data_IF_106911183573
#
_entry.id   IF_106911183573
#
_cell.length_a   1.000
_cell.length_b   1.000
_cell.length_c   1.000
_cell.angle_alpha   90.00
_cell.angle_beta   90.00
_cell.angle_gamma   90.00
#
_symmetry.space_group_name_H-M   'P 1'
#
loop_
_entity.id
_entity.type
_entity.pdbx_description
1 polymer ?
#
# COMPACT_ATOMS: atom_id res chain seq x y z
N UNK A 1 -5.37 -19.19 46.90
CA UNK A 1 -5.90 -19.65 44.51
C UNK A 1 -4.82 -19.77 44.09
N UNK A 2 -4.52 -20.87 43.69
CA UNK A 2 -3.26 -21.37 42.77
C UNK A 2 -3.50 -20.40 41.24
N UNK A 3 -2.45 -19.58 40.73
CA UNK A 3 -2.63 -19.25 39.87
C UNK A 3 -1.96 -19.66 38.86
N UNK A 4 -2.52 -20.63 37.73
CA UNK A 4 -2.41 -21.52 36.45
C UNK A 4 -1.72 -20.56 35.51
N UNK A 5 -0.32 -20.70 35.07
CA UNK A 5 -0.17 -19.75 34.12
C UNK A 5 -0.89 -20.51 32.44
N UNK A 6 -0.75 -20.15 31.53
CA UNK A 6 -1.30 -20.20 30.44
C UNK A 6 -0.15 -21.67 29.86
N UNK A 7 1.23 -21.32 30.24
CA UNK A 7 1.88 -22.75 30.31
C UNK A 7 1.89 -23.64 30.87
N UNK A 8 1.01 -24.02 31.49
CA UNK A 8 1.07 -24.97 32.33
C UNK A 8 -0.52 -25.63 32.13
N UNK A 9 -1.16 -25.30 31.39
CA UNK A 9 -2.29 -26.02 30.66
C UNK A 9 -2.10 -26.85 29.93
N UNK A 10 -2.00 -28.32 30.29
CA UNK A 10 -2.05 -29.40 29.73
C UNK A 10 -3.17 -29.60 28.02
N UNK A 11 -2.61 -29.06 27.19
CA UNK A 11 -3.07 -29.63 25.95
C UNK A 11 -4.58 -29.15 25.84
N UNK A 12 -4.53 -27.93 25.94
CA UNK A 12 -6.62 -27.61 25.47
C UNK A 12 -6.71 -27.49 24.08
N UNK A 13 -6.94 -28.59 24.12
CA UNK A 13 -7.65 -29.11 22.66
C UNK A 13 -9.28 -28.70 22.17
N UNK A 14 -9.88 -28.08 21.31
CA UNK A 14 -11.05 -28.04 21.26
C UNK A 14 -11.12 -26.80 22.04
N UNK A 15 -10.89 -25.62 21.53
CA UNK A 15 -11.16 -24.15 21.75
C UNK A 15 -12.20 -23.96 20.93
N UNK A 16 -13.59 -23.36 21.32
CA UNK A 16 -14.22 -22.82 20.51
C UNK A 16 -14.45 -21.03 20.55
N UNK A 17 -15.19 -20.69 19.41
CA UNK A 17 -15.08 -19.54 19.38
C UNK A 17 -15.56 -18.64 20.83
N UNK A 18 -16.58 -19.04 21.45
CA UNK A 18 -16.92 -19.00 22.88
C UNK A 18 -16.15 -18.83 24.51
N UNK A 19 -15.11 -19.96 23.85
CA UNK A 19 -14.45 -20.15 25.23
C UNK A 19 -13.69 -18.69 25.70
N UNK A 20 -13.76 -19.05 26.76
CA UNK A 20 -13.32 -17.49 27.52
C UNK A 20 -11.80 -17.60 28.30
N UNK A 21 -11.02 -16.88 28.37
CA UNK A 21 -9.95 -16.48 28.98
C UNK A 21 -10.00 -15.37 30.10
N UNK A 22 -9.91 -15.98 31.34
CA UNK A 22 -9.39 -15.14 32.21
C UNK A 22 -8.57 -14.45 32.37
N UNK A 23 -8.24 -12.73 31.93
CA UNK A 23 -6.97 -11.63 32.07
C UNK A 23 -7.26 -11.14 33.20
N UNK A 24 -6.17 -11.12 34.29
CA UNK A 24 -6.10 -10.09 35.06
C UNK A 24 -4.79 -9.15 34.88
N UNK A 25 -5.28 -7.69 34.49
CA UNK A 25 -4.35 -6.82 34.09
C UNK A 25 -4.36 -5.77 35.55
N UNK A 26 -3.05 -4.68 35.40
CA UNK A 26 -3.05 -3.63 36.45
C UNK A 26 -2.37 -4.45 37.60
N UNK A 27 -1.50 -2.95 37.75
CA UNK A 27 -0.48 -3.21 39.11
C UNK A 27 -1.21 -2.97 40.21
N UNK A 28 -2.31 -2.67 40.27
CA UNK A 28 -3.04 -2.21 41.91
C UNK A 28 -3.58 -3.21 42.40
N UNK A 29 -3.79 -3.10 43.84
CA UNK A 29 -4.57 -4.42 44.42
C UNK A 29 -5.76 -4.06 44.90
N UNK A 30 -6.90 -4.48 44.75
CA UNK A 30 -6.92 -5.61 44.35
C UNK A 30 -6.93 -5.43 43.02
N UNK A 31 -6.45 -6.46 41.59
CA UNK A 31 -6.23 -6.28 40.36
C UNK A 31 -7.82 -6.88 39.71
N UNK A 32 -7.99 -6.43 38.66
CA UNK A 32 -9.03 -6.23 37.72
C UNK A 32 -8.45 -7.55 36.64
N UNK A 33 -9.70 -8.45 36.89
CA UNK A 33 -10.17 -9.18 36.34
C UNK A 33 -11.51 -9.20 35.41
N UNK A 34 -11.01 -9.53 33.87
CA UNK A 34 -12.19 -9.32 32.70
C UNK A 34 -11.88 -10.94 32.06
N UNK A 35 -13.27 -11.29 31.62
CA UNK A 35 -12.91 -12.41 30.52
C UNK A 35 -12.89 -11.73 29.36
N UNK A 36 -12.21 -12.38 28.35
CA UNK A 36 -11.71 -12.16 27.03
C UNK A 36 -12.23 -13.59 26.29
N UNK A 37 -13.03 -13.88 25.20
CA UNK A 37 -13.36 -14.58 24.73
C UNK A 37 -12.58 -14.47 23.39
N UNK A 38 -12.11 -16.28 22.92
CA UNK A 38 -11.14 -16.34 21.94
C UNK A 38 -11.53 -16.02 20.59
N UNK A 39 -12.94 -15.66 20.34
CA UNK A 39 -13.16 -14.83 19.11
C UNK A 39 -12.72 -13.24 19.27
N UNK A 40 -13.14 -12.32 20.74
CA UNK A 40 -11.99 -11.23 20.95
C UNK A 40 -10.34 -11.05 20.59
N UNK A 41 -10.19 -12.45 21.13
CA UNK A 41 -9.12 -12.53 21.26
C UNK A 41 -8.33 -12.76 19.78
N UNK A 42 -9.11 -13.47 18.63
CA UNK A 42 -8.30 -13.70 17.65
C UNK A 42 -8.98 -12.70 16.57
N UNK A 43 -10.06 -11.65 16.70
CA UNK A 43 -10.59 -10.47 16.16
C UNK A 43 -9.72 -9.64 16.15
N UNK A 44 -9.52 -9.30 17.56
CA UNK A 44 -8.43 -7.98 17.48
C UNK A 44 -6.70 -8.46 16.67
N UNK A 45 -6.64 -9.79 16.45
CA UNK A 45 -5.60 -10.06 15.32
C UNK A 45 -6.11 -9.54 14.30
N UNK A 46 -7.16 -10.23 13.75
CA UNK A 46 -7.92 -10.68 12.14
C UNK A 46 -8.10 -9.35 11.64
N UNK A 47 -8.97 -8.53 12.53
CA UNK A 47 -9.61 -7.36 12.31
C UNK A 47 -8.45 -6.11 12.20
N UNK A 48 -7.31 -6.26 12.45
CA UNK A 48 -6.55 -4.96 11.83
C UNK A 48 -5.18 -5.51 10.64
N UNK A 49 -6.06 -5.54 10.09
CA UNK A 49 -5.42 -5.49 8.24
C UNK A 49 -5.65 -4.43 7.67
N UNK A 50 -4.31 -3.47 8.08
CA UNK A 50 -4.33 -2.04 7.16
C UNK A 50 -3.96 -2.36 5.91
N UNK A 51 -4.90 -1.87 4.85
CA UNK A 51 -5.16 -1.49 3.60
C UNK A 51 -5.40 -0.64 2.85
N UNK A 52 -5.05 -0.37 2.00
CA UNK A 52 -5.60 0.77 0.84
C UNK A 52 -5.66 0.12 -0.45
N UNK A 53 -6.56 0.28 -1.38
CA UNK A 53 -6.43 0.48 -2.88
C UNK A 53 -6.62 1.63 -3.70
N UNK A 54 -6.17 1.92 -4.35
CA UNK A 54 -6.05 3.20 -5.07
C UNK A 54 -5.61 2.99 -6.63
N UNK A 55 -6.50 3.71 -7.90
CA UNK A 55 -6.40 3.60 -8.92
C UNK A 55 -6.58 5.37 -9.64
N UNK A 56 -5.86 5.48 -10.57
CA UNK A 56 -6.41 6.70 -11.54
C UNK A 56 -6.90 6.45 -13.04
N UNK A 57 -8.04 7.39 -13.19
CA UNK A 57 -8.37 7.13 -14.36
C UNK A 57 -7.84 8.25 -15.27
N UNK A 58 -7.19 9.23 -14.59
CA UNK A 58 -6.45 10.36 -15.16
C UNK A 58 -5.15 9.85 -15.49
N UNK A 59 -5.35 9.91 -17.41
CA UNK A 59 -3.72 10.37 -17.96
C UNK A 59 -2.50 11.21 -16.74
N UNK A 60 -1.56 10.32 -16.70
CA UNK A 60 -0.44 11.81 -15.90
C UNK A 60 0.38 12.16 -17.46
N UNK A 61 0.70 13.32 -17.52
CA UNK A 61 1.75 14.15 -18.16
C UNK A 61 2.94 14.42 -17.83
N UNK A 62 3.71 14.83 -18.51
CA UNK A 62 5.34 15.41 -17.64
C UNK A 62 5.36 16.91 -18.89
N UNK A 63 6.05 17.33 -18.46
CA UNK A 63 6.80 18.72 -19.29
C UNK A 63 8.32 18.89 -19.06
N UNK A 64 8.50 17.19 -18.64
CA UNK A 64 9.90 16.59 -18.02
C UNK A 64 10.26 16.82 -16.74
N UNK A 65 11.41 16.29 -16.07
CA UNK A 65 11.72 16.44 -14.98
C UNK A 65 10.96 15.19 -14.13
N UNK A 66 10.96 15.18 -12.42
CA UNK A 66 10.30 14.52 -11.48
C UNK A 66 9.11 14.57 -10.86
N UNK A 67 7.77 13.93 -10.78
CA UNK A 67 6.42 13.98 -9.77
C UNK A 67 6.57 13.16 -9.83
N UNK A 68 5.26 13.01 -8.89
CA UNK A 68 4.63 11.72 -7.87
C UNK A 68 3.64 11.42 -8.89
N UNK A 69 2.92 10.10 -8.65
CA UNK A 69 2.41 9.66 -9.66
C UNK A 69 0.97 10.04 -8.50
N UNK A 70 -0.62 10.51 -9.21
CA UNK A 70 -1.34 10.97 -8.42
C UNK A 70 -2.64 9.78 -8.67
N UNK A 71 -3.41 9.61 -7.53
CA UNK A 71 -4.86 8.86 -7.80
C UNK A 71 -5.92 9.64 -7.74
N UNK A 72 -7.11 9.14 -8.21
CA UNK A 72 -7.92 10.22 -8.08
C UNK A 72 -8.96 8.93 -7.24
N UNK A 73 -9.01 7.93 -7.15
CA UNK A 73 -9.74 7.05 -6.36
C UNK A 73 -9.39 5.93 -5.16
N UNK A 74 -10.21 5.65 -3.97
CA UNK A 74 -9.77 5.13 -3.20
C UNK A 74 -10.98 4.04 -3.61
N UNK A 75 -10.08 2.59 -3.74
CA UNK A 75 -11.02 1.76 -4.03
C UNK A 75 -11.57 0.60 -2.79
N UNK A 76 -10.63 1.01 -1.85
CA UNK A 76 -10.91 0.21 -0.85
C UNK A 76 -9.60 0.52 -0.19
N UNK A 77 -10.21 0.46 1.34
CA UNK A 77 -9.05 1.15 2.43
C UNK A 77 -9.46 0.88 3.59
N UNK A 78 -9.06 0.24 4.64
CA UNK A 78 -9.05 0.20 6.18
C UNK A 78 -7.69 0.86 6.98
N UNK A 79 -8.11 1.63 7.85
CA UNK A 79 -6.62 2.22 8.67
C UNK A 79 -5.61 3.31 7.99
N UNK A 80 -6.12 3.36 6.57
CA UNK A 80 -5.31 4.21 6.09
C UNK A 80 -6.29 5.19 4.94
N UNK A 81 -5.57 5.83 4.18
CA UNK A 81 -6.21 7.23 3.71
C UNK A 81 -5.10 7.93 2.79
N UNK A 82 -5.69 8.60 1.77
CA UNK A 82 -4.69 9.60 1.00
C UNK A 82 -4.09 11.10 2.46
N UNK A 83 -3.06 11.53 1.76
CA UNK A 83 -2.32 12.53 2.49
C UNK A 83 -2.96 13.71 2.43
N UNK A 84 -1.84 14.83 2.67
CA UNK A 84 -2.46 16.27 1.84
C UNK A 84 -2.65 16.73 0.50
N UNK A 85 -1.73 15.24 -0.61
CA UNK A 85 -2.01 15.15 -2.42
C UNK A 85 -2.39 14.10 -2.29
N UNK A 86 -3.03 13.86 -3.47
CA UNK A 86 -3.50 12.72 -4.35
C UNK A 86 -3.06 11.95 -4.45
N UNK A 87 -1.33 12.24 -4.34
CA UNK A 87 -0.33 11.34 -4.90
C UNK A 87 0.54 10.41 -3.49
N UNK A 88 -0.21 10.81 -1.96
CA UNK A 88 0.59 10.85 -0.75
C UNK A 88 -0.57 9.24 -0.07
N UNK A 89 0.37 8.48 0.13
CA UNK A 89 -0.07 6.85 0.63
C UNK A 89 -0.32 7.36 2.22
N UNK A 90 -1.42 7.37 3.24
CA UNK A 90 -0.84 7.79 4.32
C UNK A 90 -1.31 6.84 5.27
N UNK A 91 -0.46 6.39 5.99
CA UNK A 91 -0.81 5.32 6.99
C UNK A 91 -1.47 5.93 8.49
N UNK A 92 -1.82 5.22 9.28
CA UNK A 92 -2.91 5.74 10.44
C UNK A 92 -2.48 4.69 11.80
N UNK A 93 -1.68 4.19 11.18
CA UNK A 93 -0.91 2.89 12.29
C UNK A 93 0.54 2.56 12.15
N UNK A 94 1.17 2.69 12.77
CA UNK A 94 2.64 1.89 12.71
C UNK A 94 3.10 0.50 12.44
N UNK A 95 3.91 -0.12 11.47
CA UNK A 95 4.24 -1.01 11.17
C UNK A 95 5.05 -1.17 10.39
N UNK A 96 5.14 -2.56 8.87
CA UNK A 96 6.13 -3.06 8.01
C UNK A 96 4.75 -3.03 7.00
N UNK A 97 4.61 -2.35 5.73
CA UNK A 97 3.95 -2.14 4.37
C UNK A 97 4.68 -2.63 2.97
N UNK A 98 3.79 -3.45 2.96
CA UNK A 98 4.01 -4.46 1.09
C UNK A 98 3.52 -2.54 0.34
N UNK A 99 4.34 -2.10 -0.34
CA UNK A 99 3.75 -0.97 -1.33
C UNK A 99 3.66 -1.75 -3.19
N UNK A 100 2.57 -2.03 -3.62
CA UNK A 100 2.43 -2.91 -4.56
C UNK A 100 2.23 -1.19 -5.50
N UNK A 101 2.85 -1.72 -7.15
CA UNK A 101 1.68 -0.42 -8.19
C UNK A 101 1.81 -1.28 -9.55
N UNK A 102 1.21 -0.88 -10.59
CA UNK A 102 1.24 -1.01 -12.06
C UNK A 102 1.05 0.51 -12.89
N UNK A 103 1.89 0.56 -13.51
CA UNK A 103 1.55 2.14 -14.07
C UNK A 103 2.06 1.79 -15.72
N UNK A 104 0.57 2.08 -16.30
CA UNK A 104 0.27 1.94 -17.45
C UNK A 104 1.47 3.11 -18.23
N UNK A 105 2.69 2.82 -18.97
CA UNK A 105 4.03 3.85 -19.73
C UNK A 105 3.50 3.74 -21.03
N UNK A 106 3.62 4.87 -21.93
CA UNK A 106 3.46 4.73 -23.38
C UNK A 106 4.39 6.30 -23.64
N UNK A 107 4.91 5.72 -24.53
CA UNK A 107 5.61 6.72 -25.71
C UNK A 107 4.55 7.23 -26.56
N UNK A 108 4.37 8.24 -26.57
CA UNK A 108 2.97 9.02 -27.78
C UNK A 108 3.80 9.39 -29.14
N UNK A 109 5.42 9.63 -29.07
CA UNK A 109 5.95 10.49 -30.27
C UNK A 109 7.34 9.48 -30.48
N UNK A 110 7.55 9.00 -31.63
CA UNK A 110 8.78 9.30 -31.92
C UNK A 110 10.23 10.11 -31.57
N UNK A 111 11.57 9.33 -31.53
CA UNK A 111 12.48 10.15 -30.95
C UNK A 111 13.57 9.00 -30.72
N UNK A 112 14.80 9.52 -30.41
CA UNK A 112 16.22 8.63 -29.47
C UNK A 112 15.28 8.14 -28.44
N UNK A 113 16.12 7.07 -28.14
CA UNK A 113 16.05 6.29 -27.08
C UNK A 113 15.91 6.85 -25.86
N UNK A 114 14.84 7.01 -24.73
CA UNK A 114 14.98 7.30 -23.66
C UNK A 114 14.47 6.56 -22.64
N UNK A 115 14.74 7.22 -21.12
CA UNK A 115 14.06 6.14 -19.72
C UNK A 115 13.11 6.70 -18.93
N UNK A 116 12.56 6.15 -18.58
CA UNK A 116 11.45 6.38 -17.65
C UNK A 116 12.52 5.78 -16.26
N UNK A 117 12.53 6.97 -14.94
CA UNK A 117 12.92 6.39 -13.47
C UNK A 117 12.05 6.39 -12.66
N UNK A 118 11.75 4.98 -12.21
CA UNK A 118 10.56 5.34 -11.12
C UNK A 118 11.00 4.67 -9.50
N UNK A 119 10.61 5.47 -8.67
CA UNK A 119 11.42 5.56 -7.19
C UNK A 119 10.16 5.65 -6.50
N UNK A 120 10.84 5.30 -4.80
CA UNK A 120 9.78 5.38 -3.77
C UNK A 120 10.05 6.54 -3.17
N UNK A 121 9.36 7.05 -2.03
CA UNK A 121 9.58 8.53 -1.11
C UNK A 121 9.05 7.86 -0.10
N UNK A 122 9.37 8.60 0.98
CA UNK A 122 8.68 8.41 2.01
C UNK A 122 8.91 9.87 2.80
N UNK A 123 8.05 10.61 3.34
CA UNK A 123 7.59 11.63 4.47
C UNK A 123 8.59 13.12 3.36
N UNK A 124 8.36 12.79 2.11
CA UNK A 124 9.39 13.56 0.92
C UNK A 124 10.90 13.25 0.86
N UNK A 125 11.31 11.85 1.40
CA UNK A 125 12.39 11.96 1.27
C UNK A 125 12.79 10.74 0.73
N UNK A 126 13.51 10.26 -0.58
CA UNK A 126 13.48 9.43 -1.78
C UNK A 126 14.50 8.04 -1.05
N UNK A 127 13.36 7.19 -0.95
CA UNK A 127 14.32 6.29 -0.44
C UNK A 127 15.02 5.32 -1.18
N UNK A 128 16.08 5.44 -0.10
CA UNK A 128 17.64 4.54 -0.99
C UNK A 128 17.40 3.34 -1.93
N UNK A 129 18.25 2.97 -2.83
CA UNK A 129 17.98 2.00 -3.90
C UNK A 129 16.56 1.23 -4.48
N UNK A 130 15.79 2.27 -3.89
CA UNK A 130 14.20 2.05 -4.43
C UNK A 130 13.97 2.50 -6.43
N UNK A 131 15.17 3.16 -6.90
CA UNK A 131 14.92 3.75 -7.95
C UNK A 131 14.77 2.45 -9.00
N UNK A 132 14.30 2.49 -10.06
CA UNK A 132 14.44 1.25 -11.02
C UNK A 132 14.10 2.27 -12.78
N UNK A 133 15.13 1.43 -13.83
CA UNK A 133 14.79 2.38 -15.10
C UNK A 133 14.17 1.32 -16.31
N UNK A 134 13.07 1.74 -16.28
CA UNK A 134 12.59 1.86 -17.63
C UNK A 134 12.66 2.06 -18.92
N UNK A 135 13.35 1.55 -20.28
CA UNK A 135 13.94 2.37 -21.19
C UNK A 135 12.59 2.46 -22.56
N UNK A 136 12.84 2.77 -23.01
CA UNK A 136 11.79 3.47 -24.69
C UNK A 136 12.53 3.57 -25.64
N UNK A 137 12.77 2.27 -26.61
CA UNK A 137 13.32 2.38 -27.83
C UNK A 137 12.64 3.27 -29.17
N UNK A 138 11.77 3.68 -29.08
CA UNK A 138 10.52 3.93 -30.22
C UNK A 138 9.11 4.25 -29.27
N UNK A 139 8.71 4.88 -30.19
CA UNK A 139 6.88 5.36 -30.14
C UNK A 139 5.93 4.34 -30.28
N UNK A 140 4.94 4.34 -30.03
CA UNK A 140 3.86 3.85 -29.60
C UNK A 140 4.04 3.01 -28.66
N UNK A 141 5.39 2.66 -28.13
CA UNK A 141 5.46 1.46 -27.28
C UNK A 141 4.46 1.57 -25.93
N UNK A 142 4.02 0.51 -25.03
CA UNK A 142 3.48 0.51 -24.20
C UNK A 142 4.22 -0.51 -23.31
N UNK A 143 4.70 -0.06 -21.93
CA UNK A 143 5.23 -1.16 -21.02
C UNK A 143 4.13 -0.37 -19.75
N UNK A 144 4.04 -2.07 -18.94
CA UNK A 144 3.66 -1.92 -17.86
C UNK A 144 5.00 -1.79 -16.87
N UNK A 145 5.34 -0.84 -15.95
CA UNK A 145 5.82 -0.98 -15.23
C UNK A 145 5.15 -1.35 -13.72
N UNK A 146 6.06 -2.72 -12.78
CA UNK A 146 5.13 -3.07 -11.79
C UNK A 146 6.13 -3.56 -11.44
N UNK A 147 6.29 -3.60 -9.70
CA UNK A 147 7.05 -3.96 -8.64
C UNK A 147 6.67 -3.63 -7.72
N UNK A 148 7.25 -4.25 -6.38
CA UNK A 148 7.06 -4.21 -4.97
C UNK A 148 8.12 -3.50 -3.70
N UNK A 149 7.80 -2.69 -3.04
CA UNK A 149 8.97 -2.33 -2.00
C UNK A 149 8.28 -2.48 -0.59
N UNK A 150 9.30 -3.43 0.45
CA UNK A 150 8.82 -3.54 1.61
C UNK A 150 9.44 -2.18 2.42
N UNK A 151 8.51 -1.37 3.43
CA UNK A 151 8.69 -0.09 3.92
C UNK A 151 8.37 0.10 5.60
N UNK A 152 9.24 0.59 6.28
CA UNK A 152 8.84 0.34 7.77
C UNK A 152 8.27 2.00 7.53
N UNK A 153 6.94 1.71 8.37
CA UNK A 153 6.39 3.32 8.43
C UNK A 153 6.06 3.02 9.86
N UNK A 154 6.07 4.38 10.75
CA UNK A 154 5.34 5.08 11.82
C UNK A 154 3.56 5.70 11.91
N UNK A 155 3.03 5.69 12.75
CA UNK A 155 1.83 5.87 12.31
C UNK A 155 1.86 7.91 11.83
N UNK A 156 0.96 7.85 10.82
CA UNK A 156 1.01 9.29 10.18
C UNK A 156 1.75 9.83 8.81
N UNK A 157 3.17 8.59 8.81
CA UNK A 157 3.82 8.38 7.74
C UNK A 157 2.93 8.07 6.18
N UNK A 158 3.72 8.85 4.98
CA UNK A 158 3.03 8.78 4.06
C UNK A 158 4.13 8.34 2.82
N UNK A 159 3.82 7.98 1.93
CA UNK A 159 4.76 7.15 1.17
C UNK A 159 4.47 7.55 -0.57
N UNK A 160 4.56 7.65 -1.68
CA UNK A 160 4.75 8.27 -2.87
C UNK A 160 5.26 7.31 -3.64
N UNK A 161 4.79 7.22 -5.10
CA UNK A 161 5.39 6.52 -6.10
C UNK A 161 5.89 8.02 -7.19
N UNK A 162 7.01 7.88 -6.90
CA UNK A 162 7.65 8.87 -7.97
C UNK A 162 8.19 8.14 -9.45
N UNK A 163 8.37 8.87 -10.11
CA UNK A 163 8.30 8.91 -11.45
C UNK A 163 9.46 10.08 -12.07
N UNK A 164 10.46 9.76 -12.60
CA UNK A 164 10.92 11.52 -13.88
C UNK A 164 10.72 10.81 -15.10
N UNK A 165 11.01 11.30 -16.07
CA UNK A 165 12.04 11.81 -17.63
C UNK A 165 12.29 12.73 -18.33
N UNK A 166 13.18 12.74 -19.17
CA UNK A 166 13.14 13.86 -19.79
C UNK A 166 12.72 13.79 -21.29
N UNK A 167 11.85 13.01 -21.21
CA UNK A 167 11.11 13.10 -22.75
C UNK A 167 9.59 13.33 -22.38
N UNK A 168 9.42 14.72 -23.02
CA UNK A 168 8.17 14.92 -22.74
C UNK A 168 6.58 14.46 -23.37
N UNK A 169 7.02 13.28 -24.06
CA UNK A 169 6.53 12.07 -25.08
C UNK A 169 6.27 11.00 -24.06
N UNK A 170 6.62 10.93 -22.93
CA UNK A 170 6.31 9.70 -22.48
C UNK A 170 5.00 10.42 -21.30
N UNK A 171 4.33 9.45 -20.58
CA UNK A 171 3.13 9.78 -19.93
C UNK A 171 2.72 8.12 -19.06
N UNK A 172 2.20 8.41 -18.54
CA UNK A 172 1.16 7.49 -17.57
C UNK A 172 -0.16 7.54 -17.70
N UNK A 173 -0.61 6.38 -18.87
CA UNK A 173 -1.26 6.41 -19.72
C UNK A 173 -3.04 6.06 -19.83
N UNK A 174 -3.95 6.31 -18.68
CA UNK A 174 -5.38 5.80 -18.86
C UNK A 174 -6.11 5.52 -20.20
N UNK A 175 -6.75 4.47 -20.64
CA UNK A 175 -7.66 4.27 -21.36
C UNK A 175 -9.52 4.38 -20.86
N UNK A 176 -10.63 4.78 -21.92
CA UNK A 176 -11.96 4.61 -21.15
C UNK A 176 -12.13 2.81 -21.68
N UNK A 177 -11.98 2.64 -22.85
CA UNK A 177 -12.98 1.66 -23.12
C UNK A 177 -11.98 0.71 -24.09
N UNK A 178 -10.95 0.09 -24.03
CA UNK A 178 -9.72 -0.24 -25.04
C UNK A 178 -10.35 -0.99 -26.07
N UNK A 179 -11.08 -1.99 -25.56
CA UNK A 179 -12.03 -3.26 -26.71
C UNK A 179 -13.11 -3.45 -26.01
N UNK A 180 -14.44 -3.29 -27.52
CA UNK A 180 -15.60 -3.93 -26.64
C UNK A 180 -15.93 -3.59 -25.38
N UNK A 181 -16.46 -4.09 -24.52
CA UNK A 181 -17.35 -4.28 -23.59
C UNK A 181 -16.19 -4.29 -21.96
N UNK A 182 -14.98 -4.18 -23.20
CA UNK A 182 -13.73 -4.63 -21.62
C UNK A 182 -13.90 -3.13 -21.06
N UNK A 183 -13.67 -3.20 -19.44
CA UNK A 183 -13.17 -2.50 -18.34
C UNK A 183 -12.68 -1.26 -18.42
N UNK A 184 -12.27 -0.15 -18.14
CA UNK A 184 -11.23 0.76 -17.95
C UNK A 184 -10.29 0.58 -18.02
N UNK A 185 -9.09 0.80 -18.60
CA UNK A 185 -7.35 0.72 -18.08
C UNK A 185 -7.07 1.76 -17.42
N UNK A 186 -7.15 1.60 -15.58
CA UNK A 186 -6.11 2.79 -15.05
C UNK A 186 -5.04 3.45 -15.34
N UNK A 187 -4.73 4.82 -15.81
CA UNK A 187 -3.00 5.07 -15.49
C UNK A 187 -2.52 4.16 -14.63
N UNK A 188 -2.35 4.01 -13.26
CA UNK A 188 -2.06 3.55 -12.20
C UNK A 188 -3.07 2.54 -11.09
N UNK A 189 -2.31 1.77 -10.74
CA UNK A 189 -3.17 1.22 -9.35
C UNK A 189 -1.90 1.19 -8.35
N UNK A 190 -2.19 1.28 -7.25
CA UNK A 190 -1.34 1.27 -6.07
C UNK A 190 -2.27 0.43 -5.12
N UNK A 191 -1.55 -0.50 -4.18
CA UNK A 191 -1.60 -1.17 -3.00
C UNK A 191 -0.92 -1.23 -2.10
N UNK A 192 -1.69 -0.61 -0.70
CA UNK A 192 -0.65 -0.78 0.36
C UNK A 192 -1.16 -1.53 1.00
N UNK A 193 -0.13 -2.68 2.22
CA UNK A 193 -1.05 -3.45 2.88
C UNK A 193 -0.30 -3.98 4.09
N UNK A 194 -0.68 -3.80 5.23
CA UNK A 194 0.23 -4.24 6.11
C UNK A 194 0.76 -6.11 6.19
N UNK A 195 2.52 -6.13 6.67
CA UNK A 195 2.97 -7.41 6.75
C UNK A 195 2.95 -7.64 8.02
#
# INVERSE_FOLDING_TARGET
MSIVRVSELDGVTGLTPNSQFLVSYGDTNPRVSKHISVDDLFVYRSAYRYYISLSSSQTQTTTGGTQAMTFNSIDLSNGMTTGTTTSQIKVLHAGTYNLQFSAQLIRTQGGSSTNVFIWFRKNGIDIPNSNTDVGFANNNTYTVAAWNIIVQMNANDYVEIMWGTTDNKIQISALATPFDSSPAIPSVIATLTQV
#
